data_IF_691734467696
#
_entry.id   IF_691734467696
#
_cell.length_a   1.000
_cell.length_b   1.000
_cell.length_c   1.000
_cell.angle_alpha   90.00
_cell.angle_beta   90.00
_cell.angle_gamma   90.00
#
_symmetry.space_group_name_H-M   'P 1'
#
loop_
_entity.id
_entity.type
_entity.pdbx_description
1 polymer ?
#
# COMPACT_ATOMS: atom_id res chain seq x y z
N UNK A 1 0.17 -29.90 15.53
CA UNK A 1 0.27 -29.49 14.92
C UNK A 1 0.41 -29.36 14.01
N UNK A 2 0.57 -29.38 14.06
CA UNK A 2 0.33 -28.82 13.97
C UNK A 2 0.66 -28.00 13.16
N UNK A 3 0.38 -28.19 13.31
CA UNK A 3 0.64 -27.54 12.67
C UNK A 3 0.45 -26.62 12.02
N UNK A 4 0.66 -27.12 11.78
CA UNK A 4 0.51 -26.37 11.38
C UNK A 4 1.08 -26.09 10.97
N UNK A 5 1.01 -26.69 11.10
CA UNK A 5 1.76 -26.02 10.75
C UNK A 5 1.50 -24.66 9.62
N UNK A 6 1.07 -24.31 9.65
CA UNK A 6 0.60 -23.24 9.24
C UNK A 6 1.66 -22.95 8.39
N UNK A 7 2.23 -23.16 7.19
CA UNK A 7 3.56 -22.55 6.65
C UNK A 7 3.32 -21.86 5.35
N UNK A 8 1.97 -21.61 5.51
CA UNK A 8 1.08 -20.32 4.40
C UNK A 8 1.59 -19.02 4.95
N UNK A 9 2.18 -18.35 4.34
CA UNK A 9 2.73 -16.47 4.62
C UNK A 9 1.12 -15.91 4.18
N UNK A 10 1.46 -14.68 5.43
CA UNK A 10 -0.02 -13.93 4.85
C UNK A 10 0.52 -12.75 3.52
N UNK A 11 -0.30 -12.99 2.89
CA UNK A 11 -0.49 -11.83 1.49
C UNK A 11 -0.43 -10.63 1.95
N UNK A 12 0.32 -9.63 2.05
CA UNK A 12 0.36 -8.31 2.47
C UNK A 12 0.15 -6.72 1.28
N UNK A 13 -0.93 -6.74 0.56
CA UNK A 13 -1.05 -5.53 -0.27
C UNK A 13 -0.26 -3.96 0.36
N UNK A 14 0.47 -3.49 -0.01
CA UNK A 14 0.90 -1.92 0.68
C UNK A 14 0.35 -1.07 -0.61
N UNK A 15 -0.02 -0.26 -0.53
CA UNK A 15 0.59 1.25 -1.33
C UNK A 15 0.62 2.22 -0.19
N UNK A 16 1.12 3.54 -0.85
CA UNK A 16 1.31 4.48 -0.47
C UNK A 16 0.23 5.74 -0.78
N UNK A 17 -0.36 6.36 -0.29
CA UNK A 17 -1.17 7.59 -0.54
C UNK A 17 -0.59 9.09 -1.12
N UNK A 18 -0.82 9.68 -1.78
CA UNK A 18 -0.11 11.17 -2.43
C UNK A 18 -1.27 11.77 -3.01
N UNK A 19 -1.11 13.26 -3.26
CA UNK A 19 -1.96 14.00 -4.19
C UNK A 19 -1.33 14.59 -4.95
N UNK A 20 -1.32 14.41 -6.14
CA UNK A 20 -0.68 14.41 -7.81
C UNK A 20 -0.18 16.21 -7.79
N UNK A 21 -1.11 16.74 -7.17
CA UNK A 21 -0.68 18.23 -7.24
C UNK A 21 0.59 18.66 -6.59
N UNK A 22 0.77 17.39 -5.50
CA UNK A 22 2.22 18.11 -4.78
C UNK A 22 3.19 17.80 -5.30
N UNK A 23 3.32 17.08 -6.65
CA UNK A 23 4.44 16.51 -6.72
C UNK A 23 5.42 18.03 -7.75
N UNK A 24 4.46 18.67 -8.06
CA UNK A 24 5.48 19.62 -8.62
C UNK A 24 5.68 21.21 -7.84
N UNK A 25 5.38 20.65 -6.40
CA UNK A 25 5.57 21.81 -5.70
C UNK A 25 6.24 21.54 -4.69
N UNK A 26 6.69 20.60 -4.54
CA UNK A 26 7.67 19.56 -3.23
C UNK A 26 8.30 18.65 -4.03
N UNK A 27 9.52 19.57 -4.75
CA UNK A 27 10.81 18.59 -5.14
C UNK A 27 11.51 17.16 -4.88
N UNK A 28 10.92 16.14 -5.11
CA UNK A 28 11.67 14.65 -4.60
C UNK A 28 10.59 14.52 -3.29
N UNK A 29 9.41 14.96 -3.52
CA UNK A 29 9.13 14.34 -2.40
C UNK A 29 8.05 12.87 -2.94
N UNK A 30 8.14 13.10 -3.76
CA UNK A 30 7.33 11.34 -4.70
C UNK A 30 8.22 10.13 -5.01
N UNK A 31 10.17 10.25 -4.65
CA UNK A 31 10.88 9.88 -5.20
C UNK A 31 11.05 9.49 -2.90
N UNK A 32 10.99 10.18 -2.61
CA UNK A 32 10.89 9.94 -0.90
C UNK A 32 9.81 9.28 -0.33
N UNK A 33 8.43 9.64 -0.94
CA UNK A 33 7.21 8.55 -0.85
C UNK A 33 7.45 7.45 -0.61
N UNK A 34 8.13 6.81 -2.00
CA UNK A 34 8.27 5.45 -2.39
C UNK A 34 9.47 5.17 -1.57
N UNK A 35 10.30 5.93 -1.34
CA UNK A 35 11.35 5.26 -0.46
C UNK A 35 10.91 4.73 1.10
N UNK A 36 10.12 6.05 1.50
CA UNK A 36 9.35 5.18 2.47
C UNK A 36 8.48 3.78 2.61
N UNK A 37 7.42 3.48 1.23
CA UNK A 37 6.76 2.77 1.07
C UNK A 37 7.75 1.55 0.96
N UNK A 38 8.71 1.63 0.14
CA UNK A 38 9.29 0.31 0.13
C UNK A 38 10.21 0.11 1.29
N UNK A 39 10.91 0.78 2.36
CA UNK A 39 11.20 0.44 3.35
C UNK A 39 9.93 0.04 4.60
N UNK A 40 8.79 0.30 4.25
CA UNK A 40 7.79 -0.56 4.84
C UNK A 40 7.48 -2.12 4.46
N UNK A 41 7.78 -1.80 2.89
CA UNK A 41 7.44 -3.24 2.49
C UNK A 41 8.44 -4.26 2.85
N UNK A 42 9.69 -3.54 2.86
CA UNK A 42 10.81 -4.62 3.87
C UNK A 42 10.58 -5.07 4.94
N UNK A 43 9.98 -4.05 5.69
CA UNK A 43 10.00 -4.58 7.57
C UNK A 43 8.65 -5.68 7.20
N UNK A 44 8.06 -5.63 6.75
CA UNK A 44 7.06 -6.40 6.66
C UNK A 44 7.22 -7.95 6.35
N UNK A 45 8.51 -7.75 5.09
CA UNK A 45 8.70 -9.07 4.63
C UNK A 45 9.60 -9.66 5.49
N UNK A 46 10.59 -9.11 6.09
CA UNK A 46 11.29 -9.36 6.98
C UNK A 46 10.37 -9.80 8.47
N UNK A 47 8.86 -9.85 8.75
CA UNK A 47 8.31 -10.68 9.52
C UNK A 47 7.63 -11.49 9.32
N UNK A 48 8.06 -12.22 8.00
CA UNK A 48 8.00 -13.41 7.17
C UNK A 48 6.24 -13.31 6.18
N UNK A 49 5.87 -11.95 5.99
CA UNK A 49 4.86 -12.27 5.28
C UNK A 49 5.39 -11.66 3.56
N UNK A 50 4.45 -12.04 2.51
CA UNK A 50 4.66 -12.06 1.43
C UNK A 50 4.16 -10.74 1.03
N UNK A 51 5.05 -10.06 0.59
CA UNK A 51 4.63 -8.47 -0.13
C UNK A 51 4.44 -7.74 -1.18
N UNK A 52 3.45 -7.49 -1.72
CA UNK A 52 2.89 -7.07 -2.75
C UNK A 52 2.77 -5.08 -2.75
N UNK A 53 3.69 -4.22 -3.04
CA UNK A 53 3.90 -3.31 -3.20
C UNK A 53 3.39 -2.45 -4.35
N UNK A 54 1.91 -1.94 -4.06
CA UNK A 54 1.64 -1.03 -5.86
C UNK A 54 2.85 0.27 -5.81
N UNK A 55 2.67 0.93 -5.11
CA UNK A 55 3.78 2.46 -5.24
C UNK A 55 2.66 3.37 -4.61
N UNK A 56 2.41 4.34 -5.70
CA UNK A 56 1.78 5.11 -4.99
C UNK A 56 0.72 5.49 -5.84
N UNK A 57 -0.70 5.95 -4.62
CA UNK A 57 -1.94 5.86 -5.40
C UNK A 57 -2.18 7.31 -5.49
N UNK A 58 -2.01 8.28 -6.85
CA UNK A 58 -2.18 10.03 -6.25
C UNK A 58 -3.69 10.04 -7.18
N UNK A 59 -4.00 9.64 -8.11
CA UNK A 59 -5.48 9.95 -8.66
C UNK A 59 -6.18 8.43 -8.65
N UNK A 60 -7.21 8.78 -9.37
CA UNK A 60 -8.70 7.82 -9.32
C UNK A 60 -8.25 6.33 -10.06
N UNK A 61 -7.33 6.55 -11.04
CA UNK A 61 -6.87 5.32 -12.50
C UNK A 61 -6.13 5.08 -11.60
N UNK A 62 -4.90 5.42 -10.90
CA UNK A 62 -4.34 4.24 -10.10
C UNK A 62 -4.92 3.56 -9.11
N UNK A 63 -6.03 4.04 -8.40
CA UNK A 63 -6.30 3.47 -7.62
C UNK A 63 -7.19 2.05 -7.96
N UNK A 64 -7.76 2.37 -9.10
CA UNK A 64 -7.99 1.02 -9.63
C UNK A 64 -7.23 -0.15 -9.89
N UNK A 65 -6.14 0.52 -10.61
CA UNK A 65 -5.15 -0.34 -10.84
C UNK A 65 -4.17 -1.09 -9.75
N UNK A 66 -4.39 -0.19 -8.53
CA UNK A 66 -4.10 -0.64 -7.08
C UNK A 66 -4.79 -1.87 -6.76
N UNK A 67 -5.55 -1.99 -6.82
CA UNK A 67 -7.07 -2.82 -6.74
C UNK A 67 -7.10 -3.97 -7.23
N UNK A 68 -7.32 -4.10 -8.70
CA UNK A 68 -7.10 -5.06 -9.08
C UNK A 68 -5.73 -5.73 -9.07
N UNK A 69 -4.42 -4.95 -8.61
CA UNK A 69 -3.20 -5.76 -8.48
C UNK A 69 -3.21 -6.49 -7.34
N UNK A 70 -4.00 -6.17 -6.05
CA UNK A 70 -4.32 -6.61 -4.80
C UNK A 70 -4.90 -7.95 -5.00
N UNK A 71 -6.07 -7.86 -5.78
CA UNK A 71 -6.90 -9.01 -6.33
C UNK A 71 -6.08 -9.75 -7.41
N UNK A 72 -5.51 -9.63 -7.75
CA UNK A 72 -4.66 -10.58 -8.88
C UNK A 72 -4.00 -11.67 -7.95
N UNK A 73 -3.23 -10.61 -6.93
CA UNK A 73 -2.36 -11.39 -5.67
C UNK A 73 -3.09 -12.05 -4.72
N UNK A 74 -4.57 -11.71 -4.79
CA UNK A 74 -5.03 -12.57 -3.32
C UNK A 74 -4.60 -12.09 -2.86
N UNK A 75 -4.24 -10.67 -1.77
CA UNK A 75 -4.10 -10.57 -0.73
C UNK A 75 -4.67 -10.65 0.22
N UNK A 76 -4.67 -10.89 1.78
CA UNK A 76 -5.75 -10.96 2.64
C UNK A 76 -5.36 -10.15 3.64
N UNK A 77 -4.44 -9.15 3.70
CA UNK A 77 -4.93 -7.57 4.57
C UNK A 77 -3.76 -6.20 3.38
N UNK A 78 -4.48 -5.34 3.87
CA UNK A 78 -4.11 -4.00 2.85
C UNK A 78 -3.29 -2.83 3.93
N UNK A 79 -1.99 -2.73 3.84
CA UNK A 79 -1.28 -1.50 4.71
C UNK A 79 -1.32 -0.33 3.29
N UNK A 80 -2.21 0.45 3.59
CA UNK A 80 -2.35 1.96 3.43
C UNK A 80 -1.54 3.05 4.01
N UNK A 81 -0.34 2.99 3.12
CA UNK A 81 0.74 4.22 4.00
C UNK A 81 0.08 5.56 3.57
N UNK A 82 -0.16 6.47 4.84
CA UNK A 82 -0.25 7.60 4.47
C UNK A 82 0.75 8.46 4.42
N UNK A 83 1.12 8.76 3.17
CA UNK A 83 2.35 9.45 2.54
C UNK A 83 1.71 11.03 2.67
N UNK A 84 0.77 11.77 2.17
CA UNK A 84 0.46 13.17 2.17
C UNK A 84 -1.21 12.71 1.75
N UNK A 85 -1.47 14.45 2.11
CA UNK A 85 -3.04 13.98 2.15
C UNK A 85 -3.89 13.57 0.54
N UNK A 86 -4.41 13.12 0.82
CA UNK A 86 -5.07 12.59 -0.56
C UNK A 86 -6.84 12.53 -1.07
N UNK A 87 -7.34 13.04 -1.71
CA UNK A 87 -8.43 12.78 -2.19
C UNK A 87 -9.75 11.16 -1.73
N UNK A 88 -10.42 11.13 -1.12
CA UNK A 88 -11.47 10.13 -1.20
C UNK A 88 -11.36 9.49 -2.36
N UNK A 89 -11.56 10.19 -3.67
CA UNK A 89 -12.14 9.67 -5.11
C UNK A 89 -10.61 8.81 -5.50
N UNK A 90 -9.37 9.07 -4.89
CA UNK A 90 -8.37 8.79 -5.49
C UNK A 90 -8.19 7.20 -4.60
N UNK A 91 -8.35 6.82 -3.52
CA UNK A 91 -8.17 5.28 -3.04
C UNK A 91 -9.06 4.53 -2.76
N UNK A 92 -10.84 5.34 -2.86
CA UNK A 92 -11.81 4.79 -2.70
C UNK A 92 -11.68 3.40 -3.49
N UNK A 93 -11.36 3.38 -5.00
CA UNK A 93 -11.28 2.33 -5.70
C UNK A 93 -10.79 1.15 -5.27
N UNK A 94 -9.71 1.15 -4.78
CA UNK A 94 -8.61 0.75 -3.95
C UNK A 94 -9.69 -0.69 -3.80
N UNK A 95 -10.22 0.03 -2.66
CA UNK A 95 -11.00 -0.46 -1.08
C UNK A 95 -12.84 -1.29 -2.02
N UNK A 96 -12.89 -0.67 -3.47
CA UNK A 96 -14.04 -1.12 -3.84
C UNK A 96 -13.88 -2.72 -4.56
N UNK A 97 -12.66 -2.51 -5.56
CA UNK A 97 -12.26 -3.46 -6.55
C UNK A 97 -11.67 -4.81 -5.37
N UNK A 98 -11.03 -4.09 -4.17
CA UNK A 98 -10.25 -5.40 -3.06
C UNK A 98 -10.72 -5.21 -1.83
N UNK A 99 -11.87 -6.30 -1.26
CA UNK A 99 -12.60 -6.40 -0.23
C UNK A 99 -11.30 -6.77 1.08
N UNK A 100 -10.41 -6.82 0.82
CA UNK A 100 -9.47 -7.43 1.97
C UNK A 100 -9.49 -6.48 3.54
N UNK A 101 -9.06 -6.56 4.18
CA UNK A 101 -9.15 -5.75 5.66
C UNK A 101 -8.41 -4.89 5.18
N UNK A 102 -7.93 -3.11 5.53
CA UNK A 102 -7.23 -2.21 5.68
C UNK A 102 -6.79 -1.62 6.68
N UNK A 103 -5.30 -1.82 7.08
CA UNK A 103 -5.16 -0.77 7.83
C UNK A 103 -4.37 0.22 7.76
N UNK A 104 -4.49 1.39 8.06
CA UNK A 104 -3.98 2.58 7.72
C UNK A 104 -2.77 2.99 8.59
N UNK A 105 -1.47 2.82 7.80
CA UNK A 105 -0.34 3.37 8.61
C UNK A 105 0.01 5.16 8.31
N UNK A 106 -0.03 5.25 9.33
CA UNK A 106 0.24 6.53 9.32
C UNK A 106 1.96 6.90 9.63
N UNK A 107 2.99 7.21 9.56
CA UNK A 107 4.59 6.90 9.58
C UNK A 107 4.99 8.48 9.28
N UNK A 108 5.23 9.05 10.54
CA UNK A 108 6.12 10.33 10.24
C UNK A 108 7.41 10.32 10.59
N UNK A 109 8.03 10.82 9.26
CA UNK A 109 9.59 10.87 9.36
C UNK A 109 9.76 11.65 10.24
N UNK A 110 10.73 11.45 10.81
CA UNK A 110 11.16 12.16 12.00
C UNK A 110 11.95 13.82 11.20
#
# INVERSE_FOLDING_TARGET
>A
MEKIKNTKKAKIGIYTMGLQCYWAQFDGLWERLLSYGKFIASKVEAMGASVYYYGLVDCEEEGHKAGEYFVSNHVDLILAHSGTYVTSASVLPVHQICKAMTVILNLQPA
#
